data_IF_950741107015
#
_entry.id   IF_950741107015
#
_cell.length_a   1.000
_cell.length_b   1.000
_cell.length_c   1.000
_cell.angle_alpha   90.00
_cell.angle_beta   90.00
_cell.angle_gamma   90.00
#
_symmetry.space_group_name_H-M   'P 1'
#
loop_
_entity.id
_entity.type
_entity.pdbx_description
1 polymer ?
#
# COMPACT_ATOMS: atom_id res chain seq x y z
N UNK A 1 -21.98 11.52 30.32
CA UNK A 1 -22.52 9.84 30.60
C UNK A 1 -21.32 9.26 30.01
N UNK A 2 -20.44 8.92 30.79
CA UNK A 2 -19.86 7.81 30.81
C UNK A 2 -20.23 6.01 30.34
N UNK A 3 -20.32 6.21 29.17
CA UNK A 3 -20.98 4.85 28.70
C UNK A 3 -19.60 4.08 27.93
N UNK A 4 -18.98 3.61 29.13
CA UNK A 4 -18.04 2.54 28.81
C UNK A 4 -19.10 1.32 28.56
N UNK A 5 -19.01 0.92 27.11
CA UNK A 5 -19.95 -0.47 27.11
C UNK A 5 -18.86 -1.19 25.98
N UNK A 6 -19.09 -3.27 26.69
CA UNK A 6 -18.36 -3.74 25.78
C UNK A 6 -19.30 -4.04 25.03
N UNK A 7 -18.45 -4.59 23.67
CA UNK A 7 -19.92 -5.05 22.46
C UNK A 7 -18.74 -6.40 22.53
N UNK A 8 -19.60 -7.44 22.50
CA UNK A 8 -19.03 -9.24 21.78
C UNK A 8 -19.74 -9.11 20.69
N UNK A 9 -18.96 -8.94 19.59
CA UNK A 9 -19.32 -8.83 18.15
C UNK A 9 -19.49 -10.49 17.47
N UNK A 10 -18.92 -11.67 18.13
CA UNK A 10 -19.75 -12.70 17.95
C UNK A 10 -21.14 -13.23 18.08
N UNK A 11 -21.40 -12.71 19.16
CA UNK A 11 -23.07 -12.58 19.56
C UNK A 11 -23.61 -11.35 19.80
N UNK A 12 -23.20 -10.25 19.69
CA UNK A 12 -24.06 -8.77 19.22
C UNK A 12 -25.52 -8.86 18.36
N UNK A 13 -26.28 -8.13 19.50
CA UNK A 13 -27.22 -7.68 18.87
C UNK A 13 -27.63 -6.81 18.31
N UNK A 14 -28.47 -7.09 17.17
CA UNK A 14 -28.82 -5.49 16.00
C UNK A 14 -28.95 -4.54 16.85
N UNK A 15 -29.64 -4.27 17.84
CA UNK A 15 -29.69 -3.16 18.86
C UNK A 15 -28.42 -2.61 19.12
N UNK A 16 -27.21 -3.41 19.32
CA UNK A 16 -26.21 -2.99 20.22
C UNK A 16 -25.26 -2.29 18.80
N UNK A 17 -25.66 -3.27 17.63
CA UNK A 17 -24.61 -2.42 16.15
C UNK A 17 -25.08 -1.33 15.53
N UNK A 18 -26.67 -0.96 15.74
CA UNK A 18 -27.12 -0.06 15.48
C UNK A 18 -26.41 1.14 16.78
N UNK A 19 -26.82 1.07 17.75
CA UNK A 19 -26.38 1.86 19.05
C UNK A 19 -24.64 2.82 18.12
N UNK A 20 -24.04 1.10 18.24
CA UNK A 20 -22.57 1.46 17.76
C UNK A 20 -21.91 2.43 16.66
N UNK A 21 -23.50 2.11 15.42
CA UNK A 21 -23.33 2.74 14.20
C UNK A 21 -23.89 4.44 14.59
N UNK A 22 -24.72 4.29 15.35
CA UNK A 22 -25.53 6.00 15.69
C UNK A 22 -24.64 6.80 16.71
N UNK A 23 -23.69 6.01 17.12
CA UNK A 23 -22.63 6.73 17.87
C UNK A 23 -21.31 7.51 16.59
N UNK A 24 -21.46 6.49 15.83
CA UNK A 24 -19.87 7.13 14.67
C UNK A 24 -20.61 8.32 13.97
N UNK A 25 -19.43 9.21 14.14
CA UNK A 25 -19.94 10.46 13.17
C UNK A 25 -19.74 9.70 11.57
N UNK A 26 -20.77 10.75 10.52
CA UNK A 26 -20.16 10.74 9.63
C UNK A 26 -18.89 11.00 8.59
N UNK A 27 -18.32 9.93 8.27
CA UNK A 27 -17.04 9.36 7.66
C UNK A 27 -16.23 10.61 6.67
N UNK A 28 -15.34 11.70 7.10
CA UNK A 28 -15.00 12.26 6.25
C UNK A 28 -14.10 11.95 5.18
N UNK A 29 -13.98 12.41 3.92
CA UNK A 29 -12.89 11.73 2.97
C UNK A 29 -12.00 12.93 2.63
N UNK A 30 -10.75 12.69 2.84
CA UNK A 30 -9.64 14.19 2.33
C UNK A 30 -9.64 14.49 0.43
N UNK A 31 -10.08 15.33 0.42
CA UNK A 31 -10.11 15.98 -1.36
C UNK A 31 -9.22 17.31 -0.94
N UNK A 32 -7.90 16.86 -1.66
CA UNK A 32 -7.12 18.45 -1.28
C UNK A 32 -6.92 18.92 0.19
N UNK A 33 -5.93 18.60 0.74
CA UNK A 33 -6.26 18.77 2.02
C UNK A 33 -7.22 19.60 3.30
N UNK A 34 -8.73 19.04 2.72
CA UNK A 34 -9.97 19.35 3.07
C UNK A 34 -10.66 18.39 3.06
N UNK A 35 -11.32 18.35 4.49
CA UNK A 35 -12.42 17.15 4.66
C UNK A 35 -13.63 17.57 3.94
N UNK A 36 -14.28 17.15 3.01
CA UNK A 36 -15.52 16.58 1.76
C UNK A 36 -16.06 15.53 2.51
N UNK A 37 -17.32 16.13 3.22
CA UNK A 37 -18.96 15.14 3.17
C UNK A 37 -19.36 14.85 1.94
N UNK A 38 -19.72 14.05 1.44
CA UNK A 38 -20.26 13.72 -0.01
C UNK A 38 -21.78 12.03 0.46
N UNK A 39 -22.51 12.39 0.76
CA UNK A 39 -23.53 11.07 0.87
C UNK A 39 -23.29 10.22 -0.36
N UNK A 40 -23.24 11.06 -1.74
CA UNK A 40 -22.95 9.85 -2.66
C UNK A 40 -21.86 8.93 -3.25
N UNK A 41 -20.78 9.97 -2.37
CA UNK A 41 -19.56 9.11 -2.33
C UNK A 41 -18.94 7.84 -1.16
N UNK A 42 -19.59 8.47 -0.07
CA UNK A 42 -19.52 7.64 1.35
C UNK A 42 -21.03 7.65 2.48
N UNK A 43 -22.02 6.70 2.70
CA UNK A 43 -22.51 7.00 3.60
C UNK A 43 -22.11 5.38 4.50
N UNK A 44 -20.88 5.73 5.63
CA UNK A 44 -20.47 5.40 6.70
C UNK A 44 -20.07 5.99 7.87
N UNK A 45 -20.28 5.53 8.58
CA UNK A 45 -19.93 6.39 10.08
C UNK A 45 -18.39 5.60 10.77
N UNK A 46 -17.53 6.68 10.74
CA UNK A 46 -16.46 6.08 11.70
C UNK A 46 -16.48 6.47 13.43
N UNK A 47 -15.27 5.38 13.79
CA UNK A 47 -15.06 6.23 14.91
C UNK A 47 -13.06 6.43 14.94
N UNK A 48 -12.76 7.65 15.63
CA UNK A 48 -11.40 7.89 16.10
C UNK A 48 -11.03 6.82 17.32
N UNK A 49 -9.83 6.45 16.99
CA UNK A 49 -9.03 5.59 18.02
C UNK A 49 -9.24 6.49 19.68
N UNK A 50 -9.18 7.63 19.28
CA UNK A 50 -9.43 8.17 20.65
C UNK A 50 -10.89 7.91 21.50
N UNK A 51 -11.66 7.29 20.70
CA UNK A 51 -13.24 6.75 21.69
C UNK A 51 -13.76 5.09 21.80
N UNK A 52 -12.35 3.93 21.50
CA UNK A 52 -12.64 3.28 21.30
C UNK A 52 -11.30 2.35 21.58
N UNK A 53 -11.44 1.17 22.07
CA UNK A 53 -10.33 0.19 22.57
C UNK A 53 -10.98 -1.02 22.04
N UNK A 54 -9.74 -1.35 21.55
CA UNK A 54 -9.69 -3.29 20.99
C UNK A 54 -8.96 -3.40 21.89
N UNK A 55 -9.31 -5.24 22.10
CA UNK A 55 -8.41 -6.08 22.88
C UNK A 55 -7.16 -6.43 22.09
N UNK A 56 -7.86 -6.47 20.51
CA UNK A 56 -6.83 -7.30 19.52
C UNK A 56 -5.68 -6.23 19.42
N UNK A 57 -4.94 -6.86 19.74
CA UNK A 57 -2.87 -6.50 19.17
C UNK A 57 -2.75 -7.47 18.34
N UNK A 58 -2.27 -6.71 16.62
CA UNK A 58 -1.74 -7.29 15.72
C UNK A 58 -0.66 -7.80 16.29
N UNK A 59 -0.19 -7.40 16.53
CA UNK A 59 2.05 -7.65 16.88
C UNK A 59 1.85 -8.68 18.06
N UNK A 60 1.30 -8.79 18.89
CA UNK A 60 1.31 -9.64 19.87
C UNK A 60 0.58 -11.53 19.47
N UNK A 61 -0.06 -11.36 18.81
CA UNK A 61 -0.92 -12.65 17.91
C UNK A 61 0.14 -12.74 16.72
N UNK A 62 1.14 -12.42 16.07
CA UNK A 62 2.10 -13.00 15.37
C UNK A 62 1.87 -12.37 13.61
N UNK A 63 0.55 -11.48 13.84
CA UNK A 63 -0.27 -11.09 12.74
C UNK A 63 1.04 -10.32 11.56
N UNK A 64 1.44 -9.33 12.55
CA UNK A 64 2.54 -8.82 11.74
C UNK A 64 3.53 -9.22 10.84
N UNK A 65 3.99 -10.65 11.56
CA UNK A 65 4.59 -11.72 11.08
C UNK A 65 4.33 -12.47 9.70
N UNK A 66 2.87 -12.68 9.63
CA UNK A 66 2.26 -13.29 8.40
C UNK A 66 2.23 -11.95 7.44
N UNK A 67 2.30 -10.48 7.61
CA UNK A 67 1.73 -9.59 6.84
C UNK A 67 3.25 -9.61 6.45
N UNK A 68 4.62 -9.75 6.83
CA UNK A 68 5.78 -9.74 6.27
C UNK A 68 5.78 -10.66 5.11
N UNK A 69 5.55 -11.91 6.11
CA UNK A 69 5.89 -12.94 5.25
C UNK A 69 5.21 -12.96 3.71
N UNK A 70 3.62 -12.33 3.99
CA UNK A 70 2.67 -12.53 2.18
C UNK A 70 2.79 -11.38 1.51
N UNK A 71 2.73 -10.11 2.20
CA UNK A 71 2.57 -8.74 1.80
C UNK A 71 4.23 -8.24 1.24
N UNK A 72 4.88 -7.88 2.31
CA UNK A 72 6.62 -7.84 1.58
C UNK A 72 7.22 -8.84 1.05
N UNK A 73 6.54 -9.59 0.44
CA UNK A 73 7.51 -10.95 -0.14
C UNK A 73 8.06 -11.27 0.66
N UNK A 74 8.44 -11.83 1.76
CA UNK A 74 9.38 -12.24 2.40
C UNK A 74 10.30 -11.30 2.92
N UNK A 75 10.72 -10.15 2.95
CA UNK A 75 11.60 -8.91 3.66
C UNK A 75 11.07 -9.09 5.12
N UNK A 76 11.93 -10.13 5.63
CA UNK A 76 11.83 -9.92 7.07
C UNK A 76 12.69 -9.10 7.74
N UNK A 77 13.51 -8.61 7.01
CA UNK A 77 14.42 -7.43 7.89
C UNK A 77 13.93 -6.34 8.09
N UNK A 78 13.08 -5.89 7.27
CA UNK A 78 11.80 -4.83 7.48
C UNK A 78 10.89 -4.95 8.68
N UNK A 79 11.34 -4.30 9.33
CA UNK A 79 10.34 -4.40 10.78
C UNK A 79 9.36 -3.68 10.81
N UNK A 80 7.75 -4.08 11.11
CA UNK A 80 6.99 -3.26 10.38
C UNK A 80 6.17 -2.54 11.97
N UNK A 81 5.22 -1.88 11.74
CA UNK A 81 4.49 -1.33 13.16
C UNK A 81 2.93 -1.26 12.64
N UNK A 82 1.76 -1.50 13.43
CA UNK A 82 0.61 -1.23 12.88
C UNK A 82 0.09 -0.40 14.34
N UNK A 83 -0.41 0.92 13.83
CA UNK A 83 -1.19 1.65 14.54
C UNK A 83 -2.88 1.75 14.20
N UNK A 84 -3.32 2.10 15.62
CA UNK A 84 -4.83 1.91 15.94
C UNK A 84 -5.02 3.49 15.34
N UNK A 85 -5.97 3.22 13.98
CA UNK A 85 -6.41 4.19 13.18
C UNK A 85 -7.71 4.68 13.64
N UNK A 86 -8.66 3.68 12.90
CA UNK A 86 -10.54 4.01 12.72
C UNK A 86 -11.15 2.54 13.35
N UNK A 87 -11.92 2.89 13.63
CA UNK A 87 -13.27 1.76 13.28
C UNK A 87 -14.26 2.41 12.34
N UNK A 88 -15.09 1.56 12.14
CA UNK A 88 -16.04 1.58 10.65
C UNK A 88 -17.13 0.76 11.16
N UNK A 89 -18.66 1.35 11.25
CA UNK A 89 -19.50 0.75 10.94
C UNK A 89 -20.95 0.52 9.96
N UNK A 90 -20.65 -0.03 9.18
CA UNK A 90 -22.00 0.15 8.00
C UNK A 90 -22.97 -0.92 8.34
N UNK A 91 -23.55 -0.04 7.92
CA UNK A 91 -25.67 -0.18 8.61
C UNK A 91 -25.85 -0.41 6.58
N UNK A 92 -27.20 -1.20 6.75
CA UNK A 92 -28.53 -1.70 5.24
C UNK A 92 -27.82 -0.15 4.67
N UNK A 93 -27.31 -0.73 3.32
CA UNK A 93 -26.96 0.91 2.35
C UNK A 93 -25.69 1.67 2.74
N UNK A 94 -25.15 1.27 3.43
CA UNK A 94 -23.86 1.97 3.82
C UNK A 94 -23.07 1.25 2.48
N UNK A 95 -22.07 1.85 2.01
CA UNK A 95 -21.02 1.79 1.74
C UNK A 95 -19.97 2.72 1.12
N UNK A 96 -18.82 2.43 0.43
CA UNK A 96 -17.27 3.28 0.54
C UNK A 96 -17.06 3.08 -1.19
N UNK A 97 -17.45 4.14 -1.45
CA UNK A 97 -16.77 4.10 -3.39
C UNK A 97 -15.01 3.78 -3.75
N UNK A 98 -14.43 3.80 -4.39
CA UNK A 98 -13.18 3.45 -5.36
C UNK A 98 -12.50 4.94 -4.52
N UNK A 99 -11.55 4.02 -3.96
CA UNK A 99 -10.36 5.89 -3.18
C UNK A 99 -9.26 4.36 -2.79
N UNK A 100 -7.66 5.26 -3.06
CA UNK A 100 -6.53 5.16 -2.44
C UNK A 100 -6.65 5.95 -0.94
N UNK A 101 -5.84 5.11 -0.50
CA UNK A 101 -5.19 5.38 1.16
C UNK A 101 -4.37 6.78 0.69
N UNK A 102 -4.97 7.77 1.52
CA UNK A 102 -3.76 9.44 1.60
C UNK A 102 -2.75 8.72 2.40
N UNK A 103 -1.15 8.58 2.02
CA UNK A 103 -0.43 8.48 3.00
C UNK A 103 -0.09 9.59 4.12
N UNK A 104 -0.61 8.77 5.46
CA UNK A 104 0.05 10.06 6.73
C UNK A 104 1.74 10.51 7.14
N UNK A 105 2.24 10.34 6.38
CA UNK A 105 3.85 10.15 6.95
C UNK A 105 4.68 9.34 6.26
N UNK A 106 6.21 9.77 5.77
CA UNK A 106 6.84 8.97 4.97
C UNK A 106 7.14 7.58 4.96
N UNK A 107 6.73 6.83 6.07
CA UNK A 107 7.03 5.35 6.54
C UNK A 107 5.61 4.80 6.44
N UNK A 108 4.55 4.93 6.30
CA UNK A 108 3.05 4.63 6.21
C UNK A 108 3.34 3.83 4.61
N UNK A 109 2.72 2.32 4.66
CA UNK A 109 2.79 1.83 3.50
C UNK A 109 1.85 1.34 3.30
N UNK A 110 1.03 1.11 4.00
CA UNK A 110 -0.66 0.70 3.69
C UNK A 110 -1.41 0.54 5.01
N UNK A 111 -2.06 -0.07 4.45
CA UNK A 111 -3.77 -0.70 5.73
C UNK A 111 -3.85 -1.61 6.34
N UNK A 112 -4.23 -2.50 7.34
CA UNK A 112 -4.54 -3.86 7.79
C UNK A 112 -5.85 -3.35 8.35
N UNK A 113 -7.42 -3.55 7.67
CA UNK A 113 -8.02 -3.58 8.19
C UNK A 113 -8.74 -5.26 8.62
N UNK A 114 -9.15 -5.35 10.31
CA UNK A 114 -10.10 -6.27 10.82
C UNK A 114 -11.34 -6.57 10.85
N UNK A 115 -12.16 -7.34 10.29
CA UNK A 115 -12.94 -7.45 10.25
C UNK A 115 -13.51 -8.56 11.04
N UNK A 116 -14.54 -7.63 11.97
CA UNK A 116 -15.19 -8.57 13.16
C UNK A 116 -16.58 -9.56 12.79
N UNK A 117 -16.78 -10.21 13.44
CA UNK A 117 -17.61 -11.49 12.94
C UNK A 117 -19.47 -11.19 13.01
N UNK A 118 -19.37 -10.16 13.47
CA UNK A 118 -21.13 -9.32 13.12
C UNK A 118 -21.99 -10.24 11.76
N UNK A 119 -23.20 -9.95 12.29
CA UNK A 119 -23.57 -10.78 11.25
C UNK A 119 -24.50 -9.98 10.33
N UNK A 120 -23.59 -9.55 9.32
CA UNK A 120 -23.69 -9.09 7.98
C UNK A 120 -24.24 -9.61 6.67
N UNK A 121 -25.04 -8.97 5.32
CA UNK A 121 -24.56 -9.45 4.51
C UNK A 121 -24.24 -8.24 3.20
N UNK A 122 -23.62 -8.96 1.95
CA UNK A 122 -23.16 -7.62 1.59
C UNK A 122 -21.82 -7.05 1.92
N UNK A 123 -21.41 -6.18 1.75
CA UNK A 123 -20.12 -4.85 2.25
C UNK A 123 -18.86 -5.64 2.05
N UNK A 124 -18.88 -6.50 0.88
CA UNK A 124 -17.46 -6.90 0.66
C UNK A 124 -16.62 -6.40 0.40
N UNK A 125 -15.27 -6.18 0.68
CA UNK A 125 -14.26 -5.28 0.12
C UNK A 125 -13.68 -6.34 -1.38
N UNK A 126 -13.36 -4.70 -1.96
CA UNK A 126 -12.98 -5.04 -3.65
C UNK A 126 -11.45 -4.22 -3.44
N UNK A 127 -10.79 -5.03 -4.01
CA UNK A 127 -9.19 -4.43 -4.27
C UNK A 127 -9.05 -4.37 -5.42
N UNK A 128 -8.36 -3.24 -6.47
CA UNK A 128 -7.91 -3.04 -7.88
C UNK A 128 -6.37 -2.74 -8.09
N UNK A 129 -5.93 -3.57 -8.54
CA UNK A 129 -4.12 -2.71 -8.23
C UNK A 129 -3.56 -3.69 -9.78
N UNK A 130 -3.19 -2.84 -10.61
CA UNK A 130 -2.46 -3.44 -12.04
C UNK A 130 -3.34 -3.87 -12.90
N UNK A 131 -4.82 -3.49 -13.01
CA UNK A 131 -5.91 -4.18 -13.76
C UNK A 131 -6.06 -5.31 -13.48
N UNK A 132 -5.66 -6.03 -11.96
CA UNK A 132 -6.61 -6.94 -11.56
C UNK A 132 -7.15 -6.44 -10.47
N UNK A 133 -8.60 -7.30 -10.01
CA UNK A 133 -9.29 -7.17 -9.19
C UNK A 133 -9.49 -8.25 -8.31
N UNK A 134 -9.46 -8.12 -7.08
CA UNK A 134 -10.02 -9.22 -6.11
C UNK A 134 -11.21 -8.61 -4.96
N UNK A 135 -11.99 -9.63 -4.80
CA UNK A 135 -12.77 -9.36 -3.91
C UNK A 135 -13.09 -9.97 -2.88
N UNK A 136 -13.39 -9.42 -1.58
CA UNK A 136 -13.16 -10.34 -0.13
C UNK A 136 -14.72 -10.03 0.29
N UNK A 137 -15.16 -11.57 0.24
CA UNK A 137 -16.46 -11.36 1.09
C UNK A 137 -16.04 -11.95 2.16
N UNK A 138 -16.16 -11.30 3.49
CA UNK A 138 -16.03 -12.00 5.12
C UNK A 138 -17.12 -12.33 5.56
N UNK A 139 -18.29 -11.34 5.04
CA UNK A 139 -19.30 -12.09 5.58
C UNK A 139 -19.76 -13.57 5.57
N UNK A 140 -19.73 -14.11 4.26
CA UNK A 140 -19.83 -15.72 4.05
C UNK A 140 -18.35 -15.98 5.00
N UNK A 141 -17.62 -15.61 4.49
CA UNK A 141 -15.93 -16.62 5.60
C UNK A 141 -16.33 -16.57 6.97
N UNK A 142 -16.81 -15.55 7.66
CA UNK A 142 -16.30 -15.41 8.59
C UNK A 142 -17.63 -16.61 9.17
N UNK A 143 -19.10 -16.08 8.67
CA UNK A 143 -20.44 -16.93 9.11
C UNK A 143 -20.12 -18.66 8.99
N UNK A 144 -19.56 -19.12 8.35
CA UNK A 144 -18.85 -20.18 8.06
C UNK A 144 -18.06 -21.00 8.81
N UNK A 145 -16.77 -20.13 9.81
CA UNK A 145 -16.29 -20.67 10.66
C UNK A 145 -16.95 -21.27 11.74
N UNK A 146 -16.54 -22.07 12.00
CA UNK A 146 -16.86 -23.53 12.79
C UNK A 146 -16.03 -22.82 14.50
N UNK A 147 -15.18 -21.45 14.32
CA UNK A 147 -14.62 -21.40 15.84
C UNK A 147 -14.87 -20.12 15.62
N UNK A 148 -15.07 -19.11 16.74
CA UNK A 148 -14.86 -17.66 16.36
C UNK A 148 -13.24 -16.86 16.01
N UNK A 149 -13.49 -16.22 14.78
CA UNK A 149 -12.85 -15.91 13.87
C UNK A 149 -12.79 -14.38 13.16
N UNK A 150 -12.02 -13.44 13.50
CA UNK A 150 -11.63 -12.64 12.71
C UNK A 150 -11.03 -12.44 11.67
N UNK A 151 -11.52 -11.77 10.83
CA UNK A 151 -11.15 -11.86 8.62
C UNK A 151 -10.27 -10.52 9.04
N UNK A 152 -9.12 -10.52 8.15
CA UNK A 152 -8.29 -9.71 7.86
C UNK A 152 -8.02 -9.47 6.68
N UNK A 153 -7.63 -8.32 5.99
CA UNK A 153 -7.26 -7.62 4.97
C UNK A 153 -5.69 -6.92 4.96
N UNK A 154 -5.14 -6.98 4.66
CA UNK A 154 -3.65 -5.80 4.05
C UNK A 154 -3.07 -5.78 2.61
N UNK A 155 -3.26 -4.60 2.39
CA UNK A 155 -2.44 -3.82 1.32
C UNK A 155 -1.52 -2.84 1.67
N UNK A 156 -1.00 -2.67 0.22
CA UNK A 156 -0.55 -1.21 -0.02
C UNK A 156 -1.38 0.07 -0.07
N UNK A 157 -0.52 1.02 0.50
CA UNK A 157 -1.87 2.32 0.61
C UNK A 157 -1.94 2.82 -0.91
N UNK A 158 -1.34 2.55 -1.98
CA UNK A 158 -1.78 2.81 -3.38
C UNK A 158 -2.65 1.87 -3.81
N UNK A 159 -3.36 0.69 -3.38
CA UNK A 159 -4.14 -0.10 -3.78
C UNK A 159 -5.83 0.84 -3.71
N UNK A 160 -6.00 0.54 -5.05
CA UNK A 160 -7.24 1.17 -4.72
C UNK A 160 -8.28 0.30 -4.13
N UNK A 161 -9.78 0.99 -3.62
CA UNK A 161 -10.19 0.10 -2.78
C UNK A 161 -11.41 0.29 -2.23
N UNK A 162 -13.04 -0.58 -2.79
CA UNK A 162 -13.88 0.07 -1.95
C UNK A 162 -14.70 -1.01 -1.64
N UNK A 163 -15.79 -0.48 -0.56
CA UNK A 163 -16.89 -1.38 0.10
C UNK A 163 -18.46 -1.32 -0.54
N UNK A 164 -18.62 -2.57 -1.60
CA UNK A 164 -19.87 -3.02 -1.68
C UNK A 164 -20.99 -2.48 -0.71
N UNK A 165 -22.03 -1.82 -1.41
CA UNK A 165 -23.53 -2.15 -0.05
C UNK A 165 -23.22 -2.76 1.00
N UNK A 166 -23.86 -2.66 1.85
CA UNK A 166 -24.37 -3.83 2.99
C UNK A 166 -25.64 -4.08 2.64
N UNK A 167 -26.22 -5.31 2.15
CA UNK A 167 -27.60 -5.79 2.32
C UNK A 167 -28.50 -5.63 3.65
N UNK A 168 -27.88 -6.28 4.52
CA UNK A 168 -28.36 -6.78 5.74
C UNK A 168 -26.93 -6.48 7.00
N UNK A 169 -27.99 -6.71 8.86
CA UNK A 169 -26.79 -6.35 9.27
C UNK A 169 -25.97 -5.20 9.23
N UNK A 170 -24.98 -5.24 10.00
CA UNK A 170 -24.00 -4.54 10.31
C UNK A 170 -22.26 -4.79 10.35
N UNK A 171 -21.66 -4.21 9.52
CA UNK A 171 -20.64 -5.16 9.20
C UNK A 171 -19.73 -3.72 9.96
N UNK A 172 -18.57 -4.77 10.76
CA UNK A 172 -17.93 -3.56 11.69
C UNK A 172 -16.20 -3.79 11.72
N UNK A 173 -15.20 -2.42 10.92
CA UNK A 173 -14.39 -3.07 11.12
C UNK A 173 -13.35 -2.09 11.71
N UNK A 174 -11.72 -2.28 12.12
CA UNK A 174 -10.87 -1.72 12.42
C UNK A 174 -10.32 -2.07 11.69
N UNK A 175 -9.57 -0.26 11.37
CA UNK A 175 -8.01 -0.11 10.69
C UNK A 175 -7.05 0.19 10.90
N UNK A 176 -6.34 -0.54 10.56
CA UNK A 176 -4.83 0.01 11.44
C UNK A 176 -4.19 0.66 10.37
N UNK A 177 -3.28 1.19 10.41
CA UNK A 177 -2.18 2.19 9.53
C UNK A 177 -0.60 1.37 9.64
N UNK A 178 -0.63 0.95 8.65
CA UNK A 178 0.82 -0.04 8.61
C UNK A 178 1.96 1.05 7.94
N UNK A 179 2.72 0.81 9.40
CA UNK A 179 4.50 2.04 8.85
C UNK A 179 5.88 0.74 8.80
N UNK A 180 6.50 1.66 8.16
CA UNK A 180 7.80 0.58 8.13
C UNK A 180 8.57 1.40 9.70
N UNK A 181 9.21 0.63 10.51
CA UNK A 181 9.42 1.16 12.17
C UNK A 181 11.27 1.01 12.11
N UNK A 182 11.79 1.41 12.90
CA UNK A 182 13.13 1.42 13.50
C UNK A 182 13.63 0.20 13.74
N UNK A 183 14.75 -0.04 13.98
CA UNK A 183 14.88 -1.77 14.54
C UNK A 183 14.62 -1.87 16.16
N UNK A 184 14.90 -0.61 16.61
CA UNK A 184 15.23 -0.89 18.12
C UNK A 184 13.82 -0.59 18.96
N UNK A 185 12.85 -0.39 18.12
CA UNK A 185 11.25 -0.08 18.95
C UNK A 185 10.68 -1.45 19.10
N UNK A 186 11.35 -2.63 18.82
CA UNK A 186 10.67 -4.25 18.67
C UNK A 186 10.68 -4.54 20.31
N UNK A 187 9.97 -4.00 21.25
CA UNK A 187 9.76 -4.37 22.69
C UNK A 187 8.96 -5.49 23.14
N UNK A 188 8.47 -6.43 22.19
CA UNK A 188 8.15 -7.56 22.74
C UNK A 188 8.89 -8.75 22.13
N UNK A 189 8.97 -9.67 23.04
CA UNK A 189 9.99 -10.96 23.21
C UNK A 189 9.45 -12.11 22.25
N UNK A 190 9.49 -12.10 20.92
CA UNK A 190 9.14 -13.09 20.03
C UNK A 190 9.48 -14.05 20.43
N UNK A 191 8.26 -14.83 20.97
CA UNK A 191 8.38 -16.40 20.83
C UNK A 191 8.24 -16.64 19.22
N UNK A 192 9.33 -17.07 18.68
CA UNK A 192 9.79 -17.73 17.51
C UNK A 192 8.48 -18.51 16.77
N UNK A 193 7.00 -17.72 16.55
CA UNK A 193 5.87 -18.10 15.85
C UNK A 193 6.56 -17.97 14.40
N UNK A 194 7.17 -19.39 13.71
CA UNK A 194 7.68 -19.20 12.28
C UNK A 194 6.34 -19.53 11.71
N UNK A 195 5.68 -19.12 11.53
CA UNK A 195 4.70 -18.05 10.23
C UNK A 195 5.35 -17.52 9.15
N UNK A 196 6.60 -17.27 9.04
CA UNK A 196 7.16 -17.24 8.32
C UNK A 196 6.96 -17.80 7.27
N UNK A 197 5.87 -17.88 5.89
CA UNK A 197 6.25 -18.22 4.84
C UNK A 197 7.19 -17.83 3.57
N UNK A 198 7.71 -19.63 3.21
CA UNK A 198 8.57 -19.53 2.12
C UNK A 198 8.56 -18.12 1.38
N UNK A 199 9.66 -17.76 0.84
CA UNK A 199 10.02 -16.36 0.04
C UNK A 199 8.97 -17.39 -1.36
N UNK A 200 8.33 -16.20 -1.54
CA UNK A 200 6.97 -16.62 -2.71
C UNK A 200 7.78 -17.26 -3.93
N UNK A 201 7.01 -17.86 -4.36
CA UNK A 201 7.63 -18.81 -5.47
C UNK A 201 8.47 -18.13 -6.89
N UNK A 202 7.89 -17.01 -6.96
CA UNK A 202 8.37 -16.24 -7.94
C UNK A 202 9.57 -15.50 -7.63
N UNK A 203 10.55 -15.73 -6.79
CA UNK A 203 11.48 -15.24 -6.10
C UNK A 203 12.81 -16.05 -6.63
N UNK A 204 12.56 -17.16 -6.61
CA UNK A 204 13.84 -18.32 -7.01
C UNK A 204 13.81 -18.79 -8.40
N UNK A 205 11.88 -18.15 -9.02
CA UNK A 205 12.01 -18.54 -10.42
C UNK A 205 12.71 -17.04 -10.98
N UNK A 206 12.11 -16.22 -10.75
CA UNK A 206 13.39 -14.73 -11.22
C UNK A 206 14.64 -14.75 -11.72
N UNK A 207 14.88 -14.92 -9.89
CA UNK A 207 16.40 -14.93 -9.84
C UNK A 207 17.52 -16.09 -10.71
N UNK A 208 16.31 -17.12 -10.77
CA UNK A 208 17.44 -18.20 -11.93
C UNK A 208 17.10 -17.89 -13.24
N UNK A 209 16.01 -17.20 -13.89
CA UNK A 209 15.79 -16.51 -15.05
C UNK A 209 16.73 -15.30 -14.88
N UNK A 210 17.07 -14.48 -14.23
CA UNK A 210 17.49 -13.46 -14.44
C UNK A 210 19.56 -13.59 -14.57
N UNK A 211 19.33 -14.92 -13.70
CA UNK A 211 20.65 -15.25 -13.70
C UNK A 211 20.91 -15.72 -15.36
N UNK A 212 20.20 -16.75 -16.11
CA UNK A 212 20.10 -17.20 -17.43
C UNK A 212 20.08 -16.34 -18.13
N UNK A 213 19.88 -15.13 -17.82
CA UNK A 213 19.51 -13.61 -19.34
C UNK A 213 21.43 -13.59 -19.12
N UNK A 214 21.80 -13.22 -17.97
CA UNK A 214 23.16 -12.99 -17.33
C UNK A 214 24.28 -13.31 -17.69
N UNK A 215 23.98 -14.96 -18.31
CA UNK A 215 25.53 -15.55 -18.86
C UNK A 215 25.06 -16.04 -19.90
N UNK A 216 23.73 -15.34 -20.52
CA UNK A 216 23.76 -15.22 -22.14
C UNK A 216 25.15 -14.62 -22.85
N UNK A 217 26.42 -14.81 -23.56
CA UNK A 217 26.45 -14.14 -23.92
C UNK A 217 25.90 -13.38 -25.41
N UNK A 218 25.10 -13.90 -25.89
CA UNK A 218 24.18 -13.16 -26.99
C UNK A 218 23.24 -11.83 -26.55
N UNK A 219 23.22 -12.30 -25.05
CA UNK A 219 22.24 -10.76 -24.41
C UNK A 219 23.10 -9.58 -24.64
N UNK A 220 22.65 -8.49 -24.49
CA UNK A 220 23.46 -7.27 -24.37
C UNK A 220 25.01 -7.64 -24.70
N UNK A 221 25.14 -7.98 -25.94
CA UNK A 221 27.09 -8.56 -26.45
C UNK A 221 27.34 -6.91 -26.17
N UNK A 222 27.46 -5.61 -26.03
CA UNK A 222 27.68 -4.62 -26.07
C UNK A 222 27.76 -3.91 -24.67
N UNK A 223 27.12 -4.51 -23.93
CA UNK A 223 26.15 -4.54 -22.32
C UNK A 223 25.31 -3.60 -22.46
N UNK A 224 24.82 -2.79 -21.46
CA UNK A 224 23.93 -2.28 -21.56
C UNK A 224 22.97 -1.68 -20.13
N UNK A 225 22.08 -0.86 -20.02
CA UNK A 225 21.00 -0.99 -18.58
C UNK A 225 20.11 -1.68 -18.95
N UNK A 226 19.60 -1.99 -17.68
CA UNK A 226 17.97 -3.26 -17.76
C UNK A 226 17.74 -1.90 -17.03
N UNK A 227 16.19 -1.79 -17.34
CA UNK A 227 15.10 -0.86 -16.34
C UNK A 227 14.39 -1.71 -16.19
N UNK A 228 13.64 -1.87 -15.00
CA UNK A 228 11.96 -1.89 -14.80
C UNK A 228 11.33 -0.97 -13.66
N UNK A 229 9.98 -0.42 -14.81
CA UNK A 229 8.95 0.07 -13.77
C UNK A 229 9.05 -0.30 -12.27
N UNK A 230 9.07 0.46 -10.81
CA UNK A 230 8.55 0.58 -9.94
C UNK A 230 7.03 -0.04 -10.61
N UNK A 231 6.49 -0.94 -9.52
CA UNK A 231 5.04 -1.52 -9.27
C UNK A 231 4.32 -1.02 -8.58
N UNK A 232 4.76 0.20 -7.68
CA UNK A 232 4.25 0.43 -6.64
C UNK A 232 3.98 2.48 -6.67
N UNK A 233 3.19 2.99 -5.99
CA UNK A 233 3.46 4.21 -5.63
C UNK A 233 4.29 4.57 -4.58
N UNK A 234 4.70 5.56 -4.39
CA UNK A 234 5.55 5.44 -3.30
C UNK A 234 5.50 7.34 -3.57
N UNK A 235 5.39 7.65 -1.75
CA UNK A 235 5.53 8.76 -1.74
C UNK A 235 6.52 10.22 -1.47
N UNK A 236 6.09 11.02 -2.93
CA UNK A 236 6.90 11.85 -3.44
C UNK A 236 7.01 12.96 -3.37
N UNK A 237 7.10 13.84 -2.20
CA UNK A 237 6.61 15.43 -2.06
C UNK A 237 7.38 16.75 -2.91
N UNK A 238 7.03 16.71 -4.50
CA UNK A 238 7.18 17.37 -5.53
C UNK A 238 7.59 19.07 -5.09
N UNK A 239 6.70 19.36 -4.60
CA UNK A 239 7.42 20.74 -3.88
C UNK A 239 8.66 21.17 -3.15
N UNK A 240 8.96 19.54 -2.47
CA UNK A 240 10.17 19.80 -1.25
C UNK A 240 10.81 18.72 -1.88
N UNK A 241 12.12 18.53 -3.06
CA UNK A 241 12.66 17.45 -3.85
C UNK A 241 13.89 16.89 -2.53
N UNK A 242 14.07 18.25 -1.82
CA UNK A 242 15.20 17.58 -0.40
C UNK A 242 14.64 16.42 0.50
N UNK A 243 13.55 16.42 0.66
CA UNK A 243 12.99 15.44 2.06
C UNK A 243 13.04 13.90 0.93
N UNK A 244 12.95 14.05 -0.55
CA UNK A 244 12.76 12.52 -1.16
C UNK A 244 13.92 12.29 -1.95
N UNK A 245 15.48 12.02 -1.29
CA UNK A 245 16.38 11.27 -2.25
C UNK A 245 15.41 10.30 -2.16
N UNK A 246 16.32 9.56 -3.68
CA UNK A 246 15.36 8.56 -4.29
C UNK A 246 16.50 7.23 -3.68
N UNK A 247 17.80 7.61 -2.53
CA UNK A 247 18.20 6.40 -1.48
C UNK A 247 17.20 6.03 -0.70
N UNK A 248 16.70 7.19 -0.03
CA UNK A 248 15.46 6.64 1.08
C UNK A 248 14.51 6.01 0.50
N UNK A 249 14.13 5.82 -0.36
CA UNK A 249 13.37 4.86 -1.31
C UNK A 249 13.34 3.70 -1.41
N UNK A 250 14.74 3.66 -1.66
CA UNK A 250 15.29 1.89 -1.78
C UNK A 250 15.25 0.62 -0.40
N UNK A 251 15.39 2.08 0.86
CA UNK A 251 14.82 1.28 2.20
C UNK A 251 13.16 0.92 2.38
N UNK A 252 12.15 1.33 1.21
CA UNK A 252 10.86 1.34 1.63
C UNK A 252 10.02 0.27 0.61
N UNK A 253 10.75 0.08 -0.26
CA UNK A 253 10.20 -0.48 -1.76
C UNK A 253 9.07 -2.07 -1.40
N UNK A 254 8.48 -1.66 -1.59
CA UNK A 254 7.01 -2.36 -1.80
C UNK A 254 7.30 -3.44 -2.38
N UNK A 255 6.86 -4.77 -1.99
CA UNK A 255 6.23 -6.70 -2.33
C UNK A 255 7.67 -6.64 -3.41
N UNK A 256 7.30 -6.92 -4.67
CA UNK A 256 7.95 -7.17 -5.86
C UNK A 256 9.19 -6.38 -6.40
N UNK A 257 9.20 -5.16 -6.02
CA UNK A 257 10.31 -4.08 -6.07
C UNK A 257 11.59 -4.14 -4.98
N UNK A 258 10.83 -4.81 -3.90
CA UNK A 258 11.95 -5.06 -2.84
C UNK A 258 12.90 -6.44 -3.74
N UNK A 259 12.04 -7.23 -3.68
CA UNK A 259 12.26 -8.48 -4.81
C UNK A 259 13.16 -8.13 -5.43
N UNK A 260 12.56 -7.58 -6.53
CA UNK A 260 13.97 -6.98 -7.22
C UNK A 260 15.55 -6.48 -7.25
N UNK A 261 15.53 -5.59 -5.94
CA UNK A 261 16.29 -5.30 -5.49
C UNK A 261 17.33 -6.13 -5.03
N UNK A 262 16.68 -7.03 -4.26
CA UNK A 262 17.40 -8.19 -3.20
C UNK A 262 17.99 -9.19 -4.50
N UNK A 263 17.22 -9.41 -5.37
CA UNK A 263 17.60 -10.31 -6.32
C UNK A 263 18.83 -9.79 -6.99
N UNK A 264 18.92 -8.03 -7.54
CA UNK A 264 20.05 -7.73 -8.13
C UNK A 264 21.15 -7.79 -7.28
N UNK A 265 20.76 -7.36 -5.93
CA UNK A 265 21.94 -7.33 -4.98
C UNK A 265 22.58 -8.78 -4.43
N UNK A 266 21.83 -9.84 -4.85
CA UNK A 266 22.39 -11.26 -4.54
C UNK A 266 23.35 -12.08 -5.76
N UNK A 267 22.94 -10.90 -7.04
CA UNK A 267 23.48 -11.76 -8.45
C UNK A 267 24.39 -10.36 -8.63
N UNK A 268 25.52 -9.25 -7.58
CA UNK A 268 26.01 -8.85 -7.84
C UNK A 268 25.52 -7.26 -8.68
N UNK A 269 24.94 -7.36 -9.19
CA UNK A 269 24.23 -6.19 -9.91
C UNK A 269 24.69 -5.00 -9.24
N UNK A 270 24.82 -3.53 -9.98
CA UNK A 270 24.74 -2.21 -9.60
C UNK A 270 23.61 -1.83 -9.78
N UNK A 271 22.59 -2.17 -9.17
CA UNK A 271 21.28 -1.66 -8.70
C UNK A 271 20.28 -0.02 -8.50
N UNK A 272 20.28 0.39 -8.93
CA UNK A 272 19.97 2.16 -8.58
C UNK A 272 18.34 2.52 -8.90
N UNK A 273 17.62 3.38 -8.06
CA UNK A 273 16.37 4.11 -8.43
C UNK A 273 16.71 5.15 -9.23
N UNK A 274 16.03 5.64 -10.74
CA UNK A 274 16.16 6.86 -11.45
C UNK A 274 14.22 7.18 -11.31
N UNK A 275 14.36 8.48 -11.33
CA UNK A 275 12.97 9.10 -11.63
C UNK A 275 12.82 9.04 -13.84
N UNK A 276 12.24 8.52 -14.31
CA UNK A 276 11.68 8.42 -15.73
C UNK A 276 11.01 9.95 -15.59
N UNK A 277 11.39 10.76 -16.79
CA UNK A 277 10.56 12.01 -17.55
C UNK A 277 10.21 11.78 -18.92
N UNK A 278 9.05 11.40 -19.19
CA UNK A 278 8.61 11.33 -19.87
C UNK A 278 9.01 12.32 -20.81
N UNK A 279 8.81 12.86 -22.08
CA UNK A 279 8.89 14.16 -23.27
C UNK A 279 8.39 13.74 -24.41
N UNK A 280 7.85 14.79 -25.20
CA UNK A 280 7.27 14.15 -26.47
C UNK A 280 8.07 13.76 -27.48
N UNK A 281 9.70 13.97 -27.29
CA UNK A 281 10.70 13.34 -27.91
C UNK A 281 11.68 12.05 -27.58
N UNK A 282 11.38 11.36 -26.28
CA UNK A 282 11.82 10.29 -25.55
C UNK A 282 11.57 10.64 -24.15
N UNK A 283 12.85 9.58 -23.38
CA UNK A 283 12.57 9.72 -22.08
C UNK A 283 13.99 10.35 -21.20
N UNK A 284 13.75 10.90 -20.20
CA UNK A 284 15.35 11.48 -19.19
C UNK A 284 15.01 10.62 -18.22
N UNK A 285 16.56 9.73 -17.62
CA UNK A 285 16.55 9.15 -17.04
C UNK A 285 17.32 9.94 -15.60
N UNK A 286 16.70 10.27 -14.71
CA UNK A 286 17.73 11.20 -13.52
C UNK A 286 17.73 10.72 -12.09
N UNK A 287 18.77 11.21 -11.74
CA UNK A 287 18.77 10.57 -9.89
C UNK A 287 18.57 10.97 -8.96
N UNK A 288 17.54 12.55 -9.68
CA UNK A 288 16.85 13.10 -8.36
C UNK A 288 16.01 13.60 -9.25
N UNK A 289 14.55 13.76 -8.03
CA UNK A 289 13.46 14.30 -8.11
C UNK A 289 13.18 15.62 -8.47
N UNK A 290 13.06 16.39 -10.06
CA UNK A 290 13.36 17.48 -10.14
C UNK A 290 11.66 18.18 -9.99
N UNK A 291 12.09 19.62 -9.41
CA UNK A 291 10.64 20.14 -9.59
C UNK A 291 10.70 21.13 -10.83
N UNK A 292 10.15 21.34 -11.86
CA UNK A 292 10.72 21.76 -13.30
C UNK A 292 9.77 23.29 -12.79
N UNK A 293 9.05 23.57 -11.77
CA UNK A 293 8.16 25.10 -11.31
C UNK A 293 7.34 25.34 -13.01
N UNK A 294 7.23 26.22 -12.71
CA UNK A 294 6.46 27.18 -14.04
C UNK A 294 7.36 27.32 -15.23
N UNK A 295 8.76 27.27 -14.71
CA UNK A 295 9.64 27.81 -16.09
C UNK A 295 9.81 27.35 -17.13
N UNK A 296 8.59 25.77 -17.07
CA UNK A 296 8.56 25.02 -18.85
C UNK A 296 7.51 25.07 -18.74
N UNK A 297 6.63 25.67 -18.43
CA UNK A 297 5.02 25.46 -18.96
C UNK A 297 4.68 26.76 -20.57
N UNK A 298 5.82 27.09 -20.79
CA UNK A 298 5.89 27.99 -21.98
C UNK A 298 7.48 27.66 -22.68
N UNK A 299 8.29 27.47 -22.52
CA UNK A 299 9.33 26.82 -23.77
C UNK A 299 8.85 25.76 -24.52
N UNK A 300 8.11 25.99 -25.88
CA UNK A 300 8.52 24.61 -27.02
C UNK A 300 9.72 24.45 -27.68
N UNK A 301 10.64 24.98 -27.18
CA UNK A 301 12.00 24.64 -27.24
C UNK A 301 12.59 23.43 -26.68
N UNK A 302 13.22 22.07 -26.82
CA UNK A 302 13.89 21.00 -26.77
C UNK A 302 13.97 21.04 -25.07
N UNK A 303 12.75 20.60 -24.42
CA UNK A 303 13.10 20.27 -22.61
C UNK A 303 14.02 19.44 -22.58
N UNK A 304 14.42 18.61 -23.72
CA UNK A 304 15.32 17.62 -23.40
C UNK A 304 16.53 17.84 -23.56
N UNK A 305 16.89 18.72 -24.25
CA UNK A 305 18.42 19.87 -24.27
C UNK A 305 19.05 20.04 -23.43
N UNK A 306 17.51 21.25 -23.02
CA UNK A 306 17.65 21.72 -21.44
C UNK A 306 18.10 21.18 -20.77
N UNK A 307 17.60 20.10 -20.13
CA UNK A 307 17.66 18.93 -19.19
C UNK A 307 18.71 18.32 -19.30
N UNK A 308 19.45 17.66 -20.76
CA UNK A 308 20.54 17.27 -20.71
C UNK A 308 21.55 18.37 -20.40
N UNK A 309 21.38 19.50 -20.78
CA UNK A 309 22.85 20.88 -20.66
C UNK A 309 22.76 20.98 -19.34
N UNK A 310 21.49 21.17 -18.79
CA UNK A 310 21.63 20.97 -16.86
C UNK A 310 21.89 20.28 -15.62
N UNK A 311 21.62 19.15 -16.31
CA UNK A 311 21.84 17.85 -15.37
C UNK A 311 22.66 16.97 -16.14
N UNK A 312 23.40 16.59 -17.26
CA UNK A 312 24.15 16.33 -17.98
C UNK A 312 24.72 15.06 -17.98
N UNK A 313 22.99 14.23 -18.35
CA UNK A 313 22.77 12.71 -18.04
C UNK A 313 22.17 12.42 -19.36
N UNK A 314 21.77 10.98 -19.35
CA UNK A 314 21.74 9.82 -20.34
C UNK A 314 19.91 9.94 -20.55
N UNK A 315 19.98 10.13 -21.87
CA UNK A 315 18.66 10.28 -22.49
C UNK A 315 18.28 8.79 -22.69
N UNK A 316 17.32 8.27 -22.66
CA UNK A 316 16.78 7.13 -23.49
C UNK A 316 15.65 7.20 -24.45
N UNK A 317 16.13 6.71 -25.94
CA UNK A 317 15.43 6.40 -26.49
C UNK A 317 14.47 5.34 -26.53
N UNK A 318 13.41 5.10 -26.02
CA UNK A 318 12.43 4.19 -25.82
C UNK A 318 11.35 4.32 -27.34
N UNK A 319 11.03 3.07 -27.72
CA UNK A 319 10.14 2.88 -29.04
C UNK A 319 8.95 2.56 -28.16
N UNK A 320 7.72 3.35 -28.17
CA UNK A 320 6.40 3.07 -27.99
C UNK A 320 5.46 2.61 -26.65
N UNK A 321 5.92 3.51 -25.68
CA UNK A 321 5.02 2.76 -24.71
C UNK A 321 4.30 4.08 -24.31
N UNK A 322 3.28 3.72 -23.89
CA UNK A 322 2.02 5.07 -23.47
C UNK A 322 2.60 5.42 -22.02
N UNK A 323 2.18 6.56 -21.80
CA UNK A 323 2.01 7.44 -20.81
C UNK A 323 1.88 7.07 -18.98
N UNK A 324 3.03 6.98 -18.41
CA UNK A 324 3.21 7.66 -17.20
C UNK A 324 4.30 7.86 -16.55
N UNK A 325 4.59 9.55 -16.05
CA UNK A 325 5.74 9.65 -15.19
C UNK A 325 5.68 8.48 -13.83
N UNK A 326 6.96 7.81 -14.07
CA UNK A 326 7.22 6.27 -13.40
C UNK A 326 8.75 6.45 -12.91
N UNK A 327 8.52 6.19 -11.80
CA UNK A 327 10.03 5.60 -10.86
C UNK A 327 10.42 4.44 -11.23
N UNK A 328 11.26 4.46 -12.03
CA UNK A 328 12.30 3.43 -12.59
C UNK A 328 13.53 2.69 -11.64
N UNK A 329 13.51 1.36 -11.44
CA UNK A 329 15.03 0.63 -11.17
C UNK A 329 15.62 0.10 -12.23
N UNK A 330 17.19 0.97 -12.19
CA UNK A 330 17.94 0.71 -13.26
C UNK A 330 19.44 0.13 -12.87
#
# INVERSE_FOLDING_TARGET
MNLLGRIDFTTAAENELQHLASLCEPATFGMNDQDVYDETYRKTGQLDAAYFAAKFDPQCCGLLDAIRGDLMEGDYEKPIRAELYKLNVYGPGSFFEAHQDTTRGQDMFGSLVLIFPAKHEGGALVLRHEGSEWRVDSATTLATSETPSVGYVAFFSDVEHEVSPVVSGYRVTVTYNLYYADTDTSGCNHEDHSAARDPPANEAAFLAGLRALLEDESCMPAGGTLCSGLRHQYPCARQNPQTNCLWSLERRLKGSDAMLRRICDALGLEASIRVVYETGNGALLLDDIVNFGDDFEHHEEDVVSCLQDRFGRKVLQWDDCEHQENIALA
#
